data_IF_753350185901
#
_entry.id   IF_753350185901
#
_cell.length_a   1.000
_cell.length_b   1.000
_cell.length_c   1.000
_cell.angle_alpha   90.00
_cell.angle_beta   90.00
_cell.angle_gamma   90.00
#
_symmetry.space_group_name_H-M   'P 1'
#
loop_
_entity.id
_entity.type
_entity.pdbx_description
1 polymer ?
#
# COMPACT_ATOMS: atom_id res chain seq x y z
N UNK A 1 30.67 -14.26 -26.47
CA UNK A 1 31.38 -14.96 -25.16
C UNK A 1 31.60 -12.91 -24.46
N UNK A 2 30.49 -12.27 -23.73
CA UNK A 2 30.33 -11.04 -22.76
C UNK A 2 29.95 -11.74 -21.64
N UNK A 3 30.84 -11.40 -20.71
CA UNK A 3 30.62 -11.23 -19.43
C UNK A 3 30.53 -9.69 -18.79
N UNK A 4 29.34 -9.87 -17.91
CA UNK A 4 28.76 -9.73 -16.62
C UNK A 4 29.45 -8.02 -16.49
N UNK A 5 28.96 -6.90 -16.82
CA UNK A 5 29.15 -5.26 -16.12
C UNK A 5 27.80 -5.32 -15.09
N UNK A 6 27.15 -5.91 -15.23
CA UNK A 6 26.04 -5.36 -14.26
C UNK A 6 25.66 -5.55 -12.27
N UNK A 7 27.19 -6.76 -12.09
CA UNK A 7 27.11 -6.66 -10.59
C UNK A 7 27.75 -5.35 -10.49
N UNK A 8 28.72 -4.59 -10.32
CA UNK A 8 29.43 -3.78 -9.50
C UNK A 8 28.17 -2.11 -9.03
N UNK A 9 27.52 -2.09 -10.22
CA UNK A 9 26.62 -0.94 -10.29
C UNK A 9 25.30 -0.89 -8.83
N UNK A 10 25.02 -2.31 -8.40
CA UNK A 10 24.05 -3.07 -7.68
C UNK A 10 24.65 -2.53 -6.35
N UNK A 11 26.24 -3.33 -6.24
CA UNK A 11 26.91 -2.83 -4.83
C UNK A 11 27.27 -1.39 -4.33
N UNK A 12 27.51 -1.03 -5.56
CA UNK A 12 28.17 0.78 -5.23
C UNK A 12 26.87 1.54 -4.75
N UNK A 13 25.91 1.53 -5.34
CA UNK A 13 24.51 2.20 -5.39
C UNK A 13 24.10 2.20 -3.55
N UNK A 14 24.34 0.89 -3.13
CA UNK A 14 23.75 0.19 -1.76
C UNK A 14 24.49 0.99 -0.85
N UNK A 15 26.04 0.86 -1.01
CA UNK A 15 27.31 1.66 -0.14
C UNK A 15 26.79 3.32 -0.30
N UNK A 16 26.93 3.77 -1.27
CA UNK A 16 26.49 5.05 -1.36
C UNK A 16 25.13 5.92 -0.71
N UNK A 17 24.29 4.96 -0.62
CA UNK A 17 23.15 5.34 0.72
C UNK A 17 23.18 4.67 1.91
N UNK A 18 23.42 3.50 1.89
CA UNK A 18 24.24 3.35 3.41
C UNK A 18 24.81 4.39 4.26
N UNK A 19 26.14 4.63 3.69
CA UNK A 19 26.84 5.61 4.10
C UNK A 19 26.62 7.21 4.29
N UNK A 20 25.50 7.37 2.91
CA UNK A 20 25.27 8.53 2.97
C UNK A 20 23.69 8.90 4.46
N UNK A 21 23.02 7.83 3.78
CA UNK A 21 22.00 7.64 4.92
C UNK A 21 22.50 7.63 6.49
N UNK A 22 23.69 6.75 6.89
CA UNK A 22 23.97 6.42 8.28
C UNK A 22 24.77 7.69 8.77
N UNK A 23 25.56 8.33 7.65
CA UNK A 23 26.59 9.94 8.43
C UNK A 23 25.45 10.81 8.38
N UNK A 24 24.09 11.07 8.07
CA UNK A 24 23.01 12.38 7.95
C UNK A 24 21.85 11.97 9.07
N UNK A 25 21.89 10.59 9.28
CA UNK A 25 20.70 10.39 9.85
C UNK A 25 21.28 10.13 11.28
N UNK A 26 22.07 9.34 12.06
CA UNK A 26 22.56 8.95 13.16
C UNK A 26 22.66 10.03 14.49
N UNK A 27 22.65 11.19 14.42
CA UNK A 27 22.64 11.99 14.76
C UNK A 27 21.17 12.79 15.27
N UNK A 28 20.13 11.99 14.70
CA UNK A 28 18.82 12.08 15.06
C UNK A 28 18.21 10.84 15.61
N UNK A 29 18.26 9.47 15.51
CA UNK A 29 18.03 8.49 15.67
C UNK A 29 18.29 8.55 17.56
N UNK A 30 19.64 8.69 17.97
CA UNK A 30 20.31 8.62 19.00
C UNK A 30 19.80 9.34 20.00
N UNK A 31 19.69 10.93 19.73
CA UNK A 31 18.67 11.34 20.94
C UNK A 31 17.33 10.84 22.23
N UNK A 32 17.71 10.13 22.69
CA UNK A 32 16.91 9.79 23.70
C UNK A 32 16.57 10.85 24.45
N UNK A 33 15.81 11.73 24.75
CA UNK A 33 15.69 12.30 26.36
C UNK A 33 15.49 11.93 27.27
N UNK A 34 16.80 12.36 28.41
CA UNK A 34 16.68 11.84 29.55
C UNK A 34 15.85 12.82 30.44
N UNK A 35 14.68 12.29 30.58
CA UNK A 35 13.57 12.94 31.88
C UNK A 35 14.43 13.43 32.98
N UNK A 36 14.55 14.79 33.13
CA UNK A 36 15.03 15.59 34.30
C UNK A 36 13.34 15.37 35.20
N UNK A 37 13.79 15.18 36.78
CA UNK A 37 12.32 15.10 37.31
C UNK A 37 11.88 16.93 37.90
N UNK A 38 10.63 16.84 37.60
CA UNK A 38 10.42 18.51 37.72
C UNK A 38 9.77 18.77 39.46
N UNK A 39 10.66 19.59 39.98
CA UNK A 39 10.59 20.60 40.94
C UNK A 39 9.01 20.92 41.36
N UNK A 40 8.63 20.81 41.98
CA UNK A 40 7.17 21.47 42.58
C UNK A 40 7.68 23.19 42.80
N UNK A 41 6.86 24.14 42.47
CA UNK A 41 6.62 25.90 42.76
C UNK A 41 4.74 25.64 42.98
N UNK A 42 4.43 25.67 44.17
CA UNK A 42 2.90 27.16 44.16
C UNK A 42 3.32 28.32 43.94
N UNK A 43 2.00 28.93 43.57
CA UNK A 43 2.12 30.51 44.03
C UNK A 43 0.17 30.69 43.96
N UNK A 44 0.11 31.45 44.58
CA UNK A 44 -0.91 31.40 44.87
C UNK A 44 -2.18 32.86 44.40
N UNK A 45 -3.75 32.58 44.73
CA UNK A 45 -4.27 33.29 44.39
C UNK A 45 -4.28 34.80 44.42
N UNK A 46 -5.62 35.48 44.07
CA UNK A 46 -6.38 36.45 44.09
C UNK A 46 -7.32 36.98 42.59
N UNK A 47 -8.38 36.75 43.04
CA UNK A 47 -9.55 37.51 43.19
C UNK A 47 -9.75 38.92 41.44
N UNK A 48 -11.25 38.64 41.01
CA UNK A 48 -12.40 38.66 41.26
C UNK A 48 -13.12 39.23 39.84
N UNK A 49 -15.00 39.40 39.41
CA UNK A 49 -15.22 38.57 38.08
C UNK A 49 -15.44 39.84 37.61
N UNK A 50 -15.16 39.79 36.09
CA UNK A 50 -16.32 40.43 35.15
C UNK A 50 -17.73 40.17 34.76
N UNK A 51 -18.54 39.82 35.07
CA UNK A 51 -20.00 39.47 34.27
C UNK A 51 -19.94 39.79 33.25
N UNK A 52 -20.17 38.69 32.06
CA UNK A 52 -20.43 39.27 30.74
C UNK A 52 -22.05 37.76 30.55
N UNK A 53 -22.94 38.85 29.96
CA UNK A 53 -24.06 38.34 29.30
C UNK A 53 -24.04 37.21 29.13
N UNK A 54 -24.97 35.93 29.47
CA UNK A 54 -25.03 35.08 28.59
C UNK A 54 -26.54 35.17 27.86
N UNK A 55 -26.56 35.76 26.89
CA UNK A 55 -27.79 35.84 25.66
C UNK A 55 -27.24 36.06 24.37
N UNK A 56 -25.81 35.21 23.67
CA UNK A 56 -26.21 35.37 22.12
C UNK A 56 -26.12 33.85 22.33
N UNK A 57 -26.78 33.55 21.45
CA UNK A 57 -26.75 32.33 21.07
C UNK A 57 -25.75 32.21 19.68
N UNK A 58 -24.37 31.82 20.73
CA UNK A 58 -23.48 31.36 19.28
C UNK A 58 -23.83 29.99 18.83
N UNK A 59 -24.80 29.18 18.22
CA UNK A 59 -24.73 28.12 17.35
C UNK A 59 -23.02 27.32 17.43
N UNK A 60 -22.83 26.09 18.51
CA UNK A 60 -22.03 25.92 18.55
C UNK A 60 -21.43 24.79 17.09
N UNK A 61 -20.79 24.82 16.40
CA UNK A 61 -20.83 24.44 15.38
C UNK A 61 -20.97 23.00 15.44
N UNK A 62 -21.44 22.04 15.00
CA UNK A 62 -22.09 20.69 15.19
C UNK A 62 -20.84 19.73 15.73
N UNK A 63 -21.58 18.92 16.73
CA UNK A 63 -20.52 17.96 17.40
C UNK A 63 -19.94 17.65 16.08
N UNK A 64 -18.15 17.01 16.08
CA UNK A 64 -17.18 16.29 15.13
C UNK A 64 -17.94 15.08 14.62
N UNK A 65 -18.10 14.25 13.90
CA UNK A 65 -18.91 13.70 13.05
C UNK A 65 -17.52 12.19 14.01
N UNK A 66 -18.25 11.72 14.51
CA UNK A 66 -17.84 10.72 14.84
C UNK A 66 -17.38 9.77 14.08
N UNK A 67 -15.90 9.80 13.21
CA UNK A 67 -15.02 9.44 12.28
C UNK A 67 -15.29 7.61 12.49
N UNK A 68 -15.47 6.80 11.68
CA UNK A 68 -15.61 5.51 11.24
C UNK A 68 -13.99 5.16 10.97
N UNK A 69 -13.33 4.43 12.27
CA UNK A 69 -11.97 4.66 12.19
C UNK A 69 -11.21 3.52 11.23
N UNK A 70 -12.44 3.19 10.09
CA UNK A 70 -11.96 1.67 9.32
C UNK A 70 -12.07 3.00 7.66
N UNK A 71 -11.48 4.60 8.03
CA UNK A 71 -11.77 5.07 6.70
C UNK A 71 -10.81 6.12 7.16
N UNK A 72 -9.20 5.77 7.99
CA UNK A 72 -8.36 6.90 8.28
C UNK A 72 -7.68 7.15 6.77
N UNK A 73 -7.30 7.89 6.29
CA UNK A 73 -7.07 8.61 4.88
C UNK A 73 -5.16 8.15 5.01
N UNK A 74 -4.37 8.43 6.04
CA UNK A 74 -3.27 7.75 6.36
C UNK A 74 -2.79 6.75 7.41
N UNK A 75 -3.68 5.83 6.93
CA UNK A 75 -3.28 4.22 7.65
C UNK A 75 -1.95 3.48 7.09
N UNK A 76 -1.68 2.56 7.72
CA UNK A 76 -0.36 1.98 7.77
C UNK A 76 -0.22 0.73 6.48
N UNK A 77 -1.54 0.12 6.00
CA UNK A 77 -1.97 -0.85 5.38
C UNK A 77 -0.79 -0.85 4.18
N UNK A 78 -0.92 0.49 3.21
CA UNK A 78 0.14 0.93 2.47
C UNK A 78 1.79 0.98 3.07
N UNK A 79 2.01 0.69 3.44
CA UNK A 79 3.48 0.82 4.44
C UNK A 79 4.01 -0.08 4.29
N UNK A 80 3.27 -1.17 4.50
CA UNK A 80 3.34 -2.86 4.78
C UNK A 80 3.66 -3.33 3.43
N UNK A 81 3.12 -2.87 2.18
CA UNK A 81 2.93 -3.34 1.00
C UNK A 81 4.32 -3.42 0.70
N UNK A 82 5.04 -4.58 -0.06
CA UNK A 82 6.12 -4.65 -0.73
C UNK A 82 6.27 -4.11 -1.98
N UNK A 83 7.56 -3.81 -2.41
CA UNK A 83 7.60 -3.52 -3.53
C UNK A 83 8.40 -5.12 -4.38
N UNK A 84 8.36 -4.39 -5.36
CA UNK A 84 8.70 -5.98 -6.76
C UNK A 84 10.24 -5.22 -6.91
N UNK A 85 11.11 -6.03 -7.54
CA UNK A 85 12.48 -5.59 -7.84
C UNK A 85 12.63 -4.37 -8.68
N UNK A 86 11.51 -4.14 -9.47
CA UNK A 86 11.42 -3.17 -10.51
C UNK A 86 11.18 -1.36 -9.63
N UNK A 87 10.42 -1.91 -8.90
CA UNK A 87 9.47 -0.89 -8.11
C UNK A 87 10.51 0.04 -7.14
N UNK A 88 11.36 -1.28 -6.50
CA UNK A 88 11.90 -1.04 -5.72
C UNK A 88 13.22 -0.07 -5.84
N UNK A 89 13.61 -0.70 -7.50
CA UNK A 89 14.53 0.21 -7.92
C UNK A 89 14.15 1.92 -8.44
N UNK A 90 13.09 1.60 -8.59
CA UNK A 90 12.81 3.39 -9.10
C UNK A 90 12.31 4.21 -8.21
N UNK A 91 11.79 3.30 -7.21
CA UNK A 91 12.03 4.01 -6.16
C UNK A 91 12.88 4.67 -5.26
N UNK A 92 14.14 3.76 -5.60
CA UNK A 92 15.70 4.06 -5.49
C UNK A 92 16.28 5.44 -5.86
N UNK A 93 15.54 5.03 -7.40
CA UNK A 93 16.51 6.08 -8.28
C UNK A 93 15.51 7.72 -7.80
N UNK A 94 14.15 7.63 -7.30
CA UNK A 94 13.78 8.95 -6.84
C UNK A 94 14.20 9.48 -5.36
N UNK A 95 14.97 8.28 -4.48
CA UNK A 95 15.23 8.60 -2.97
C UNK A 95 16.81 9.31 -3.08
N UNK A 96 17.18 8.83 -4.45
CA UNK A 96 18.63 9.71 -4.18
C UNK A 96 18.27 10.53 -5.24
N UNK A 97 17.76 10.74 -5.99
CA UNK A 97 17.62 12.74 -6.39
C UNK A 97 16.61 13.65 -5.38
N UNK A 98 15.92 12.74 -4.83
CA UNK A 98 15.73 13.72 -3.68
C UNK A 98 16.62 14.45 -2.52
N UNK A 99 17.86 13.60 -2.54
CA UNK A 99 18.59 13.66 -1.57
C UNK A 99 19.60 14.53 -2.16
N UNK A 100 19.87 14.09 -3.73
CA UNK A 100 20.97 15.47 -4.26
C UNK A 100 20.02 16.23 -4.50
N UNK A 101 19.17 17.17 -4.16
CA UNK A 101 18.36 17.99 -5.02
C UNK A 101 18.80 19.26 -4.50
N UNK A 102 19.43 20.18 -5.11
CA UNK A 102 20.27 21.42 -4.75
C UNK A 102 19.33 22.36 -4.27
N UNK A 103 18.19 22.52 -5.09
CA UNK A 103 17.01 23.64 -4.26
C UNK A 103 15.81 22.98 -4.15
N UNK A 104 14.98 24.22 -3.80
CA UNK A 104 13.21 23.66 -3.98
C UNK A 104 12.71 23.82 -5.35
N UNK A 105 13.47 24.06 -6.27
CA UNK A 105 12.98 24.14 -7.60
C UNK A 105 12.96 22.65 -7.97
N UNK A 106 14.16 21.99 -7.80
CA UNK A 106 14.59 20.53 -8.02
C UNK A 106 13.95 19.88 -7.61
N UNK A 107 13.66 20.09 -5.99
CA UNK A 107 12.92 18.67 -5.04
C UNK A 107 11.39 18.91 -5.68
N UNK A 108 10.91 19.62 -5.70
CA UNK A 108 9.10 20.35 -6.69
C UNK A 108 9.19 18.92 -7.60
N UNK A 109 10.13 19.42 -8.93
CA UNK A 109 10.47 18.77 -10.59
C UNK A 109 10.55 17.56 -10.08
N UNK A 110 10.92 16.52 -8.90
CA UNK A 110 11.06 15.36 -8.32
C UNK A 110 10.14 14.74 -7.95
N UNK A 111 9.04 15.50 -7.14
CA UNK A 111 8.35 14.83 -6.62
C UNK A 111 6.67 14.76 -7.58
N UNK A 112 6.99 16.02 -8.84
CA UNK A 112 6.40 15.80 -9.74
C UNK A 112 6.39 14.36 -10.58
N UNK A 113 7.76 14.16 -11.02
CA UNK A 113 8.01 13.33 -11.89
C UNK A 113 8.13 11.81 -11.09
N UNK A 114 7.71 12.03 -9.57
CA UNK A 114 7.42 10.58 -8.88
C UNK A 114 5.55 10.42 -9.03
N UNK A 115 5.00 11.31 -8.73
CA UNK A 115 4.08 11.24 -8.65
C UNK A 115 3.36 10.67 -10.11
N UNK A 116 3.90 11.34 -11.27
CA UNK A 116 3.55 11.12 -12.42
C UNK A 116 3.73 9.62 -12.74
N UNK A 117 5.09 9.09 -12.29
CA UNK A 117 5.50 7.70 -12.49
C UNK A 117 4.83 6.71 -11.80
N UNK A 118 3.33 6.68 -10.97
CA UNK A 118 3.15 5.95 -10.34
C UNK A 118 3.14 4.79 -8.88
N UNK A 119 4.59 5.92 -8.74
CA UNK A 119 5.59 5.35 -7.59
C UNK A 119 4.25 4.90 -6.54
N UNK A 120 4.58 3.96 -5.65
CA UNK A 120 3.86 3.94 -4.27
C UNK A 120 4.78 4.98 -3.48
N UNK A 121 3.90 6.20 -3.09
CA UNK A 121 4.95 7.39 -2.08
C UNK A 121 5.11 6.68 -0.54
N UNK A 122 4.01 6.14 0.04
CA UNK A 122 4.22 4.96 1.15
C UNK A 122 4.73 3.97 1.63
N UNK A 123 4.81 3.08 0.36
CA UNK A 123 5.68 1.62 0.31
C UNK A 123 7.39 1.98 0.76
N UNK A 124 8.05 1.15 1.87
CA UNK A 124 8.95 1.13 2.06
C UNK A 124 10.15 0.38 1.15
N UNK A 125 11.41 0.84 1.03
CA UNK A 125 12.09 0.49 0.26
C UNK A 125 13.07 -0.96 0.91
N UNK A 126 14.00 -1.37 1.12
CA UNK A 126 14.70 -2.83 1.80
C UNK A 126 14.76 -2.11 2.83
N UNK A 127 15.67 -0.74 2.96
CA UNK A 127 16.21 0.03 3.57
C UNK A 127 15.40 0.86 4.68
N UNK A 128 13.99 0.48 4.76
CA UNK A 128 12.93 0.84 5.85
C UNK A 128 12.94 2.61 5.13
N UNK A 129 12.87 3.01 3.86
CA UNK A 129 12.37 4.55 3.59
C UNK A 129 11.47 4.75 2.58
N UNK A 130 10.30 5.21 2.76
CA UNK A 130 9.60 5.58 1.91
C UNK A 130 9.82 6.96 1.16
N UNK A 131 9.37 7.33 0.26
CA UNK A 131 9.41 8.39 -1.29
C UNK A 131 9.00 9.70 -0.13
N UNK A 132 7.70 9.71 0.85
CA UNK A 132 7.22 10.48 1.43
C UNK A 132 7.57 11.19 2.68
N UNK A 133 8.16 10.10 3.41
CA UNK A 133 9.68 10.09 4.56
C UNK A 133 10.18 11.00 4.16
N UNK A 134 11.20 10.59 3.53
CA UNK A 134 12.58 11.38 2.75
C UNK A 134 12.58 12.55 2.16
N UNK A 135 11.60 12.62 1.35
CA UNK A 135 10.51 14.16 0.82
C UNK A 135 10.63 14.73 2.26
N UNK A 136 9.50 14.66 3.57
CA UNK A 136 9.51 15.68 4.16
C UNK A 136 10.82 15.64 5.44
N UNK A 137 11.70 14.89 5.32
CA UNK A 137 13.10 15.12 6.06
C UNK A 137 13.57 16.20 5.34
N UNK A 138 14.06 15.65 4.04
CA UNK A 138 14.62 16.84 3.33
C UNK A 138 13.74 18.17 3.42
N UNK A 139 12.77 18.56 3.05
CA UNK A 139 11.71 19.72 3.64
C UNK A 139 12.33 20.47 4.62
N UNK A 140 12.75 19.42 5.75
CA UNK A 140 13.27 20.35 7.37
C UNK A 140 14.55 20.85 6.92
N UNK A 141 15.22 20.43 6.09
CA UNK A 141 16.84 21.09 6.03
C UNK A 141 16.20 22.82 5.40
N UNK A 142 17.34 24.16 5.80
CA UNK A 142 17.21 24.90 5.66
C UNK A 142 17.07 25.48 3.83
N UNK A 143 17.69 25.03 3.55
CA UNK A 143 17.82 25.04 1.40
C UNK A 143 16.81 24.79 1.19
N UNK A 144 15.67 24.30 2.08
CA UNK A 144 14.39 23.96 0.97
C UNK A 144 13.15 25.33 1.52
N UNK A 145 13.47 25.54 2.52
CA UNK A 145 12.45 26.58 3.06
C UNK A 145 11.98 27.48 1.80
N UNK A 146 10.44 28.31 1.60
CA UNK A 146 10.00 29.08 1.08
C UNK A 146 8.96 28.47 0.74
N UNK A 147 8.30 29.01 -0.22
CA UNK A 147 7.11 29.41 -0.61
C UNK A 147 6.45 28.08 -1.58
N UNK A 148 7.69 27.14 -1.80
CA UNK A 148 6.91 25.95 -2.23
C UNK A 148 6.58 24.82 -1.40
N UNK A 149 7.43 25.03 -0.02
CA UNK A 149 7.67 23.63 0.98
C UNK A 149 5.98 23.32 0.99
N UNK A 150 4.98 24.61 1.27
CA UNK A 150 3.58 24.05 1.51
C UNK A 150 3.41 23.33 -0.18
N UNK A 151 3.37 23.66 -0.91
CA UNK A 151 2.54 23.40 -2.17
C UNK A 151 3.24 21.72 -2.20
N UNK A 152 4.62 21.36 -1.76
CA UNK A 152 5.28 19.68 -2.17
C UNK A 152 4.64 18.63 -0.89
N UNK A 153 4.40 19.53 0.06
CA UNK A 153 3.80 18.79 0.95
C UNK A 153 2.57 18.32 0.87
N UNK A 154 1.12 19.52 -0.03
CA UNK A 154 0.32 19.65 -0.29
C UNK A 154 0.15 18.70 -1.54
N UNK A 155 0.54 18.70 -2.29
CA UNK A 155 0.78 17.64 -3.61
C UNK A 155 1.45 15.92 -3.16
N UNK A 156 1.95 16.04 -1.92
CA UNK A 156 1.74 14.48 -1.33
C UNK A 156 0.64 14.29 -0.48
N UNK A 157 0.17 15.17 0.24
CA UNK A 157 -0.87 14.86 0.74
C UNK A 157 -1.60 14.56 0.18
N UNK A 158 -2.73 15.26 -1.23
CA UNK A 158 -3.20 14.91 -1.86
C UNK A 158 -3.69 13.50 -2.33
N UNK A 159 -2.42 13.19 -2.48
CA UNK A 159 -2.02 11.76 -2.92
C UNK A 159 -1.88 10.39 -1.56
N UNK A 160 -2.05 10.85 -1.25
CA UNK A 160 -2.41 9.92 0.37
C UNK A 160 -1.56 9.80 0.78
N UNK A 161 -0.15 10.76 0.84
CA UNK A 161 1.09 10.20 1.71
C UNK A 161 0.33 10.67 3.34
N UNK A 162 0.83 9.47 4.09
CA UNK A 162 1.67 9.29 5.33
C UNK A 162 2.51 10.41 5.62
N UNK A 163 2.35 11.30 6.82
CA UNK A 163 3.72 11.55 7.21
C UNK A 163 4.27 11.25 8.47
N UNK A 164 5.28 10.55 8.53
CA UNK A 164 5.54 9.83 10.22
C UNK A 164 6.13 10.87 10.82
N UNK A 165 5.28 11.44 11.93
CA UNK A 165 6.23 12.34 12.40
C UNK A 165 7.38 11.99 13.17
N UNK A 166 8.16 11.44 13.00
CA UNK A 166 9.85 10.45 13.55
C UNK A 166 10.27 11.28 12.29
N UNK A 167 10.02 11.57 11.47
CA UNK A 167 10.75 12.00 10.41
C UNK A 167 11.06 13.39 10.48
N UNK A 168 10.37 14.32 11.07
CA UNK A 168 9.61 15.65 11.20
C UNK A 168 10.54 16.33 12.35
N UNK A 169 11.07 15.80 13.13
CA UNK A 169 11.76 15.70 14.52
C UNK A 169 12.50 17.12 14.19
N UNK A 170 12.42 18.08 14.91
CA UNK A 170 13.62 19.23 15.07
C UNK A 170 13.32 20.54 14.01
N UNK A 171 12.10 20.12 12.85
CA UNK A 171 11.73 21.58 12.46
C UNK A 171 10.04 21.77 12.76
N UNK A 172 10.07 22.47 13.89
CA UNK A 172 8.51 23.69 14.21
C UNK A 172 7.89 23.72 13.05
N UNK A 173 8.56 24.65 12.29
CA UNK A 173 7.85 24.90 10.81
C UNK A 173 7.25 23.96 10.10
N UNK A 174 7.86 22.70 9.55
CA UNK A 174 7.09 21.89 8.96
C UNK A 174 6.03 21.13 9.71
N UNK A 175 6.58 20.82 10.71
CA UNK A 175 5.12 20.20 11.47
C UNK A 175 4.21 21.31 11.37
N UNK A 176 4.25 22.61 11.33
CA UNK A 176 2.99 23.13 10.89
C UNK A 176 2.61 23.17 9.96
N UNK A 177 3.46 23.48 8.99
CA UNK A 177 2.91 23.10 7.64
C UNK A 177 1.97 21.89 7.34
N UNK A 178 2.78 20.61 8.01
CA UNK A 178 2.25 19.72 7.19
C UNK A 178 0.87 19.36 7.92
N UNK A 179 0.77 20.19 9.84
CA UNK A 179 -0.48 19.67 10.13
C UNK A 179 -1.61 20.86 9.38
N UNK A 180 -1.29 21.58 9.00
CA UNK A 180 -2.13 22.80 8.38
C UNK A 180 -2.76 21.83 7.01
N UNK A 181 -1.62 21.85 6.05
CA UNK A 181 -2.15 21.17 5.17
C UNK A 181 -2.86 19.54 5.14
N UNK A 182 -2.59 18.97 5.99
CA UNK A 182 -3.70 17.97 6.44
C UNK A 182 -5.07 17.76 7.08
N UNK A 183 -4.94 19.12 7.56
CA UNK A 183 -6.38 19.56 7.97
C UNK A 183 -7.19 19.69 6.27
N UNK A 184 -6.51 20.21 5.35
CA UNK A 184 -6.86 21.23 4.45
C UNK A 184 -7.67 20.02 3.30
N UNK A 185 -6.43 19.11 3.29
CA UNK A 185 -6.70 17.97 2.23
C UNK A 185 -7.43 16.63 2.61
N UNK A 186 -7.43 16.63 4.04
CA UNK A 186 -8.27 15.40 4.72
C UNK A 186 -9.94 15.46 3.99
N UNK A 187 -10.85 16.13 4.59
CA UNK A 187 -12.00 16.23 3.39
C UNK A 187 -11.65 15.90 1.68
N UNK A 188 -11.02 16.27 0.82
CA UNK A 188 -10.50 15.96 -0.01
C UNK A 188 -10.39 14.29 -0.22
N UNK A 189 -9.42 14.08 0.29
CA UNK A 189 -9.06 12.48 0.34
C UNK A 189 -10.04 11.81 0.47
N UNK A 190 -10.65 12.05 1.91
CA UNK A 190 -12.10 11.36 2.45
C UNK A 190 -12.80 11.46 1.15
N UNK A 191 -13.44 12.20 0.76
CA UNK A 191 -14.01 11.70 -0.59
C UNK A 191 -13.82 10.85 -1.70
N UNK A 192 -12.93 11.40 -2.04
CA UNK A 192 -11.77 10.40 -3.12
C UNK A 192 -11.78 8.88 -2.29
N UNK A 193 -11.47 8.48 -0.97
CA UNK A 193 -12.13 7.23 -0.73
C UNK A 193 -13.38 6.72 -0.54
N UNK A 194 -14.51 7.77 0.18
CA UNK A 194 -15.83 7.45 -0.31
C UNK A 194 -16.27 7.12 -1.59
N UNK A 195 -15.72 7.52 -2.74
CA UNK A 195 -16.20 7.55 -3.84
C UNK A 195 -15.81 6.20 -4.49
N UNK A 196 -14.26 6.14 -4.15
CA UNK A 196 -13.43 4.12 -4.11
C UNK A 196 -14.31 3.44 -3.68
N UNK A 197 -15.31 3.57 -2.24
CA UNK A 197 -15.53 2.40 -1.51
C UNK A 197 -16.66 2.31 -2.09
N UNK A 198 -17.95 3.34 -2.55
CA UNK A 198 -18.92 3.08 -3.24
C UNK A 198 -18.92 2.40 -4.80
N UNK A 199 -17.86 2.79 -5.24
CA UNK A 199 -17.42 1.69 -6.66
C UNK A 199 -16.95 0.20 -6.36
N UNK A 200 -16.06 0.27 -4.96
CA UNK A 200 -16.01 -1.19 -4.73
C UNK A 200 -17.53 -1.84 -3.84
N UNK A 201 -18.58 -0.97 -3.60
CA UNK A 201 -19.34 -1.91 -3.15
C UNK A 201 -20.32 -2.05 -4.20
N UNK A 202 -20.10 -1.44 -5.00
CA UNK A 202 -21.48 -1.51 -6.27
C UNK A 202 -20.90 -3.07 -7.53
N UNK A 203 -19.41 -3.48 -6.88
CA UNK A 203 -19.18 -4.67 -7.17
C UNK A 203 -18.92 -5.91 -6.88
N UNK A 204 -19.76 -5.92 -5.58
CA UNK A 204 -19.60 -6.58 -4.62
C UNK A 204 -20.99 -7.43 -5.50
N UNK A 205 -20.61 -9.02 -5.59
CA UNK A 205 -21.83 -9.98 -5.66
C UNK A 205 -22.25 -10.52 -4.49
N UNK A 206 -21.25 -10.59 -3.17
CA UNK A 206 -21.45 -11.57 -2.20
C UNK A 206 -20.42 -11.07 -1.34
N UNK A 207 -20.56 -10.62 -0.31
CA UNK A 207 -19.79 -10.25 0.78
C UNK A 207 -19.63 -8.76 1.15
N UNK A 208 -18.46 -8.16 1.41
CA UNK A 208 -18.44 -6.68 2.11
C UNK A 208 -17.55 -5.94 2.05
N UNK A 209 -17.14 -4.95 1.51
CA UNK A 209 -15.88 -3.88 1.64
C UNK A 209 -15.34 -3.59 2.68
N UNK A 210 -14.46 -3.90 3.28
CA UNK A 210 -13.39 -3.25 4.73
C UNK A 210 -12.68 -2.60 4.05
N UNK A 211 -11.62 -2.50 4.78
CA UNK A 211 -10.52 -0.73 4.05
C UNK A 211 -10.27 -0.57 2.75
N UNK A 212 -10.36 0.36 2.62
CA UNK A 212 -10.12 1.29 1.60
C UNK A 212 -9.13 2.24 1.34
N UNK A 213 -7.91 2.27 0.96
CA UNK A 213 -6.84 3.11 0.21
C UNK A 213 -6.27 3.23 -0.36
N UNK A 214 -5.81 4.76 -0.43
CA UNK A 214 -4.98 5.36 -2.13
C UNK A 214 -3.58 5.69 -1.84
N UNK A 215 -3.16 5.24 -2.44
CA UNK A 215 -1.27 5.32 -2.51
C UNK A 215 -0.87 5.96 -4.07
N UNK A 216 -1.00 7.30 -4.25
CA UNK A 216 -0.53 8.10 -5.77
C UNK A 216 -1.97 7.64 -5.94
N UNK A 217 -1.50 6.72 -7.25
CA UNK A 217 -2.56 6.34 -8.39
C UNK A 217 -2.76 5.30 -8.35
N UNK A 218 -2.37 4.84 -7.58
CA UNK A 218 -3.01 2.91 -6.92
C UNK A 218 -3.99 3.02 -5.76
N UNK A 219 -4.26 1.84 -5.63
CA UNK A 219 -5.56 1.67 -4.62
C UNK A 219 -4.92 0.29 -3.93
N UNK A 220 -5.72 0.29 -2.49
CA UNK A 220 -5.63 -1.00 -1.87
C UNK A 220 -7.18 -1.11 -1.22
N UNK A 221 -7.79 -2.62 -1.85
CA UNK A 221 -9.35 -2.58 -1.55
C UNK A 221 -9.11 -3.65 -0.42
N UNK A 222 -10.18 -3.79 0.42
CA UNK A 222 -10.32 -5.19 1.11
C UNK A 222 -11.53 -5.80 0.77
N UNK A 223 -11.87 -6.66 0.93
CA UNK A 223 -13.22 -7.13 0.91
C UNK A 223 -13.31 -8.60 2.16
N UNK A 224 -14.66 -8.78 2.77
CA UNK A 224 -14.50 -10.18 3.27
C UNK A 224 -14.36 -11.19 2.92
N UNK A 225 -13.68 -12.22 3.90
CA UNK A 225 -13.09 -13.83 3.80
C UNK A 225 -13.52 -14.32 2.27
N UNK A 226 -15.24 -14.51 2.18
CA UNK A 226 -15.46 -15.38 1.25
C UNK A 226 -16.22 -14.18 -0.29
N UNK A 227 -15.61 -13.23 -0.06
CA UNK A 227 -16.33 -12.19 -1.02
C UNK A 227 -16.38 -12.74 -2.50
N UNK A 228 -17.57 -12.34 -3.10
CA UNK A 228 -17.28 -12.46 -4.98
C UNK A 228 -17.55 -10.98 -5.28
N UNK A 229 -17.10 -10.70 -6.38
CA UNK A 229 -16.58 -9.66 -6.94
C UNK A 229 -16.34 -9.52 -8.45
N UNK A 230 -17.23 -8.83 -8.80
CA UNK A 230 -16.91 -8.21 -10.41
C UNK A 230 -15.42 -7.09 -10.26
N UNK A 231 -14.27 -8.19 -10.59
CA UNK A 231 -12.92 -7.25 -10.35
C UNK A 231 -12.69 -6.10 -11.59
N UNK A 232 -13.98 -6.19 -12.29
CA UNK A 232 -13.51 -5.39 -14.09
C UNK A 232 -14.46 -4.03 -13.02
N UNK A 233 -15.26 -4.30 -12.77
CA UNK A 233 -15.99 -2.93 -12.04
C UNK A 233 -15.10 -2.20 -11.30
N UNK A 234 -14.21 -2.97 -10.35
CA UNK A 234 -13.54 -1.87 -9.33
C UNK A 234 -12.71 -1.49 -9.89
N UNK A 235 -11.74 -2.09 -11.10
CA UNK A 235 -10.78 -1.49 -11.72
C UNK A 235 -11.59 -0.05 -12.98
N UNK A 236 -12.15 -0.74 -13.25
CA UNK A 236 -12.75 0.51 -14.03
C UNK A 236 -13.36 1.82 -13.46
N UNK A 237 -14.14 1.37 -12.62
CA UNK A 237 -14.72 3.03 -11.86
C UNK A 237 -13.50 3.69 -10.75
N UNK A 238 -12.28 2.64 -10.11
CA UNK A 238 -11.60 3.42 -10.22
C UNK A 238 -10.22 4.56 -11.17
N UNK A 239 -10.42 4.20 -12.08
CA UNK A 239 -10.00 4.60 -13.72
C UNK A 239 -10.39 5.79 -13.18
N UNK A 240 -12.39 5.61 -13.93
CA UNK A 240 -13.13 6.99 -14.04
C UNK A 240 -13.17 8.01 -13.34
N UNK A 241 -12.59 7.87 -11.97
CA UNK A 241 -12.01 8.61 -10.62
C UNK A 241 -11.09 9.07 -10.76
N UNK A 242 -10.42 8.70 -11.81
CA UNK A 242 -8.72 9.29 -11.85
C UNK A 242 -7.70 8.79 -11.60
N UNK A 243 -8.17 8.05 -10.85
CA UNK A 243 -6.95 7.68 -10.07
C UNK A 243 -5.42 6.06 -10.78
N UNK A 244 -6.35 5.44 -11.91
CA UNK A 244 -5.70 5.05 -13.19
C UNK A 244 -5.77 5.02 -14.48
N UNK A 245 -5.89 6.47 -14.47
CA UNK A 245 -5.82 7.12 -15.67
C UNK A 245 -4.63 6.68 -16.98
N UNK A 246 -4.82 5.23 -17.23
CA UNK A 246 -3.21 4.98 -18.36
C UNK A 246 -2.82 4.23 -17.89
N UNK A 247 -1.23 3.96 -18.61
CA UNK A 247 -0.40 2.61 -17.86
C UNK A 247 0.46 3.11 -17.13
N UNK A 248 -0.22 2.34 -15.97
CA UNK A 248 1.14 2.64 -14.73
C UNK A 248 2.35 1.66 -15.13
N UNK A 249 3.22 2.56 -15.24
CA UNK A 249 4.76 1.31 -15.36
C UNK A 249 4.92 0.92 -14.08
N UNK A 250 4.45 1.56 -12.93
CA UNK A 250 5.35 1.12 -11.59
C UNK A 250 3.92 1.40 -10.38
N UNK A 251 3.82 0.16 -9.86
CA UNK A 251 2.19 0.14 -8.94
C UNK A 251 1.42 -0.35 -9.58
N UNK A 252 0.74 -1.49 -8.97
CA UNK A 252 -0.21 -1.95 -9.22
C UNK A 252 -1.57 -1.94 -8.45
N UNK A 253 -2.50 -2.02 -8.35
CA UNK A 253 -3.97 -2.13 -7.60
C UNK A 253 -3.95 -3.22 -7.16
N UNK A 254 -4.29 -3.30 -5.56
CA UNK A 254 -3.94 -4.59 -4.51
C UNK A 254 -5.14 -4.56 -4.16
N UNK A 255 -6.00 -6.00 -4.24
CA UNK A 255 -7.23 -6.35 -4.21
C UNK A 255 -7.43 -7.08 -3.30
N UNK A 256 -8.00 -7.19 -1.87
CA UNK A 256 -7.83 -8.37 -0.75
C UNK A 256 -8.96 -9.01 -0.92
N UNK A 257 -9.28 -10.62 -0.82
CA UNK A 257 -10.15 -11.05 -0.61
C UNK A 257 -9.91 -12.09 0.49
N UNK A 258 -10.26 -12.27 2.00
CA UNK A 258 -9.47 -12.43 3.35
C UNK A 258 -7.87 -12.32 3.48
N UNK A 259 -7.71 -13.70 3.60
CA UNK A 259 -5.97 -13.47 3.27
C UNK A 259 -5.41 -13.62 1.90
N UNK A 260 -6.13 -13.95 1.43
CA UNK A 260 -5.41 -13.33 -0.41
C UNK A 260 -5.32 -12.73 -0.77
N UNK A 261 -4.03 -12.03 -1.54
CA UNK A 261 -4.15 -10.41 -2.31
C UNK A 261 -3.34 -10.80 -3.86
N UNK A 262 -4.43 -10.28 -4.60
CA UNK A 262 -3.98 -10.09 -5.96
C UNK A 262 -3.80 -8.39 -6.45
N UNK A 263 -2.53 -8.43 -7.36
CA UNK A 263 -1.87 -7.49 -7.95
C UNK A 263 -2.59 -7.28 -9.45
N UNK A 264 -3.35 -5.96 -9.27
CA UNK A 264 -3.69 -5.95 -11.01
C UNK A 264 -3.29 -4.37 -11.16
N UNK A 265 -2.52 -4.80 -12.81
CA UNK A 265 -2.27 -3.36 -12.96
C UNK A 265 -3.16 -3.00 -14.60
N UNK A 266 -3.15 -1.30 -14.79
CA UNK A 266 -3.98 -1.15 -16.02
C UNK A 266 -2.63 -1.05 -17.15
N UNK A 267 -3.08 -1.78 -17.99
CA UNK A 267 -2.29 -0.99 -19.40
C UNK A 267 -2.71 0.11 -20.22
N UNK A 268 -1.96 0.49 -20.98
CA UNK A 268 -2.00 1.73 -22.10
C UNK A 268 -3.85 1.74 -22.50
N UNK A 269 -4.39 0.48 -23.14
CA UNK A 269 -5.58 0.27 -23.39
C UNK A 269 -7.09 -0.12 -22.86
N UNK A 270 -6.36 0.21 -21.44
CA UNK A 270 -7.51 -0.20 -20.56
C UNK A 270 -7.51 -1.76 -20.22
N UNK A 271 -6.84 -2.51 -20.89
CA UNK A 271 -6.50 -3.81 -20.08
C UNK A 271 -6.32 -3.86 -18.54
N UNK A 272 -6.92 -5.05 -18.04
CA UNK A 272 -6.72 -5.37 -16.90
C UNK A 272 -5.68 -6.44 -16.57
N UNK A 273 -4.22 -6.21 -15.97
CA UNK A 273 -3.25 -7.24 -15.98
C UNK A 273 -3.25 -7.92 -14.89
N UNK A 274 -3.43 -8.93 -14.72
CA UNK A 274 -3.45 -9.92 -13.70
C UNK A 274 -1.74 -9.97 -12.92
N UNK A 275 -0.69 -9.65 -12.39
CA UNK A 275 0.46 -9.61 -12.54
C UNK A 275 1.12 -10.71 -11.22
N UNK A 276 0.41 -10.69 -10.02
CA UNK A 276 0.99 -11.27 -8.49
C UNK A 276 -0.35 -11.83 -7.92
N UNK A 277 0.07 -12.50 -7.13
CA UNK A 277 -0.84 -13.32 -6.11
C UNK A 277 -0.09 -13.18 -4.87
N UNK A 278 -0.78 -13.28 -3.65
CA UNK A 278 0.38 -13.67 -2.51
C UNK A 278 0.52 -15.30 -2.11
N UNK A 279 1.28 -15.18 -1.59
CA UNK A 279 1.75 -16.99 -1.24
C UNK A 279 0.63 -17.32 -1.01
N UNK A 280 0.61 -18.62 -1.27
CA UNK A 280 0.07 -20.10 -0.87
C UNK A 280 -1.62 -19.52 -1.10
N UNK A 281 -2.13 -18.50 -1.82
CA UNK A 281 -3.30 -17.93 -2.04
C UNK A 281 -3.77 -18.93 -3.66
N UNK A 282 -5.07 -18.80 -3.62
CA UNK A 282 -6.06 -19.39 -4.56
C UNK A 282 -7.26 -18.65 -5.01
N UNK A 283 -7.28 -18.11 -6.29
CA UNK A 283 -8.78 -17.14 -6.60
C UNK A 283 -9.09 -18.00 -7.87
N UNK A 284 -10.61 -17.99 -7.34
CA UNK A 284 -11.40 -18.75 -8.96
C UNK A 284 -11.33 -17.64 -9.97
N UNK A 285 -11.71 -17.48 -10.80
CA UNK A 285 -11.56 -16.24 -11.71
C UNK A 285 -13.26 -17.16 -12.75
N UNK A 286 -14.16 -16.53 -13.09
CA UNK A 286 -14.73 -16.75 -13.80
C UNK A 286 -15.08 -15.82 -15.08
N UNK A 287 -14.89 -16.34 -15.90
CA UNK A 287 -15.05 -15.85 -17.08
C UNK A 287 -16.75 -15.87 -18.03
N UNK A 288 -17.41 -14.82 -18.69
CA UNK A 288 -18.17 -14.94 -19.51
C UNK A 288 -18.18 -15.60 -20.56
N UNK A 289 -19.10 -16.88 -21.07
CA UNK A 289 -18.55 -16.78 -22.40
C UNK A 289 -19.68 -17.11 -23.28
N UNK A 290 -19.92 -17.82 -24.39
CA UNK A 290 -20.75 -17.77 -25.66
C UNK A 290 -21.61 -19.51 -25.01
N UNK A 291 -20.68 -20.56 -24.36
CA UNK A 291 -21.20 -21.33 -23.49
C UNK A 291 -21.42 -21.22 -22.37
N UNK A 292 -21.28 -20.50 -21.46
CA UNK A 292 -21.77 -20.40 -20.07
C UNK A 292 -20.45 -19.64 -19.70
N UNK A 293 -20.50 -20.22 -18.29
CA UNK A 293 -19.39 -19.46 -17.62
C UNK A 293 -18.25 -20.33 -17.21
N UNK A 294 -17.02 -19.97 -17.76
CA UNK A 294 -16.19 -20.44 -17.57
C UNK A 294 -14.82 -20.28 -16.46
N UNK A 295 -14.56 -21.40 -15.67
CA UNK A 295 -14.38 -20.76 -13.78
C UNK A 295 -12.69 -21.52 -14.54
N UNK A 296 -11.99 -20.51 -14.06
CA UNK A 296 -10.46 -20.82 -14.12
C UNK A 296 -9.85 -21.09 -12.54
N UNK A 297 -8.85 -21.34 -11.77
CA UNK A 297 -8.57 -21.21 -10.73
C UNK A 297 -6.93 -20.73 -10.98
N UNK A 298 -6.61 -19.56 -10.53
CA UNK A 298 -5.18 -18.98 -10.54
C UNK A 298 -4.81 -19.16 -9.06
N UNK A 299 -3.58 -19.88 -8.83
CA UNK A 299 -2.49 -20.28 -7.87
C UNK A 299 -1.45 -20.15 -7.61
N UNK A 300 -0.87 -19.79 -6.59
CA UNK A 300 0.59 -19.93 -6.22
C UNK A 300 1.18 -21.22 -5.95
N UNK A 301 1.77 -21.74 -6.29
CA UNK A 301 2.44 -23.29 -5.86
C UNK A 301 4.16 -22.80 -5.20
N UNK A 302 4.52 -23.22 -4.13
CA UNK A 302 5.73 -23.17 -3.69
C UNK A 302 6.77 -23.81 -4.17
N UNK A 303 6.11 -24.85 -5.01
CA UNK A 303 7.86 -25.80 -5.74
C UNK A 303 8.25 -25.21 -6.77
N UNK A 304 6.84 -24.20 -7.57
CA UNK A 304 7.67 -23.34 -8.77
C UNK A 304 7.32 -21.53 -8.13
N UNK A 305 8.16 -21.11 -7.54
CA UNK A 305 8.11 -19.88 -6.76
C UNK A 305 7.52 -18.51 -7.54
N UNK A 306 8.38 -18.88 -8.86
CA UNK A 306 8.36 -18.10 -9.60
C UNK A 306 7.19 -17.90 -10.20
N UNK A 307 6.47 -18.83 -10.60
CA UNK A 307 5.09 -18.83 -11.66
C UNK A 307 3.84 -18.90 -10.80
N UNK A 308 2.94 -17.91 -11.24
CA UNK A 308 1.21 -18.83 -10.85
C UNK A 308 0.60 -19.42 -12.14
N UNK A 309 -0.09 -20.59 -11.13
CA UNK A 309 -0.63 -21.45 -11.85
C UNK A 309 -1.99 -21.51 -12.32
N UNK A 310 -2.41 -21.62 -13.63
CA UNK A 310 -4.11 -21.53 -14.36
C UNK A 310 -4.59 -22.76 -15.07
N UNK A 311 -4.97 -23.21 -13.90
CA UNK A 311 -6.24 -24.52 -14.08
C UNK A 311 -7.62 -24.29 -14.47
N UNK A 312 -8.10 -24.40 -15.57
CA UNK A 312 -9.28 -24.84 -16.06
C UNK A 312 -10.48 -25.85 -15.36
N UNK A 313 -11.29 -25.24 -14.91
CA UNK A 313 -11.85 -26.58 -13.85
C UNK A 313 -13.00 -26.76 -14.95
N UNK A 314 -13.83 -27.26 -16.24
CA UNK A 314 -13.94 -27.48 -16.92
C UNK A 314 -13.45 -27.71 -18.48
N UNK A 315 -12.65 -28.64 -18.54
CA UNK A 315 -11.63 -28.75 -19.67
C UNK A 315 -13.09 -29.23 -20.64
N UNK A 316 -14.02 -30.17 -20.98
CA UNK A 316 -14.87 -30.36 -21.65
C UNK A 316 -15.21 -29.19 -22.49
N UNK A 317 -15.87 -27.89 -21.94
CA UNK A 317 -16.37 -26.93 -22.20
C UNK A 317 -15.07 -25.54 -22.51
N UNK A 318 -13.51 -25.87 -22.22
CA UNK A 318 -12.53 -25.12 -22.40
C UNK A 318 -12.47 -25.45 -24.20
N UNK A 319 -11.95 -26.89 -24.33
CA UNK A 319 -12.11 -27.78 -25.54
C UNK A 319 -12.89 -27.24 -26.46
N UNK A 320 -14.57 -27.13 -25.96
CA UNK A 320 -15.20 -26.38 -26.97
C UNK A 320 -14.95 -24.88 -28.01
N UNK A 321 -14.99 -24.52 -26.39
CA UNK A 321 -14.57 -22.69 -26.66
C UNK A 321 -13.19 -22.85 -27.28
N UNK A 322 -12.24 -23.67 -27.65
CA UNK A 322 -11.03 -23.65 -28.70
C UNK A 322 -11.57 -23.85 -29.86
N UNK A 323 -12.78 -24.90 -30.16
CA UNK A 323 -12.86 -25.28 -31.51
C UNK A 323 -13.60 -24.26 -32.00
N UNK A 324 -14.24 -23.47 -31.08
CA UNK A 324 -15.21 -22.47 -31.93
C UNK A 324 -14.17 -20.97 -32.51
N UNK A 325 -13.17 -21.29 -31.51
CA UNK A 325 -12.52 -20.17 -31.47
C UNK A 325 -12.74 -18.72 -31.23
N UNK A 326 -13.25 -19.01 -30.20
CA UNK A 326 -13.75 -17.86 -29.26
C UNK A 326 -12.83 -17.05 -27.96
N UNK A 327 -12.88 -15.70 -28.48
CA UNK A 327 -11.73 -15.61 -27.51
C UNK A 327 -11.67 -14.90 -26.32
N UNK A 328 -11.90 -15.27 -24.95
CA UNK A 328 -11.95 -15.63 -23.98
C UNK A 328 -11.38 -14.30 -22.87
N UNK A 329 -11.68 -13.70 -21.97
CA UNK A 329 -11.62 -12.93 -20.90
C UNK A 329 -10.98 -11.94 -21.91
N UNK A 330 -11.83 -11.07 -23.04
CA UNK A 330 -11.21 -10.21 -23.88
C UNK A 330 -10.98 -8.63 -22.93
N UNK A 331 -10.16 -8.03 -22.85
CA UNK A 331 -9.98 -7.00 -21.53
C UNK A 331 -9.18 -7.63 -20.67
N UNK A 332 -8.67 -8.49 -20.45
CA UNK A 332 -8.18 -9.33 -19.58
C UNK A 332 -6.90 -9.92 -19.85
N UNK A 333 -5.51 -9.89 -19.28
CA UNK A 333 -4.22 -10.36 -19.32
C UNK A 333 -3.58 -10.87 -17.88
N UNK A 334 -2.66 -11.73 -17.92
CA UNK A 334 -1.97 -12.63 -17.12
C UNK A 334 -0.11 -12.35 -17.15
N UNK A 335 0.37 -11.25 -16.46
CA UNK A 335 1.45 -11.22 -16.86
C UNK A 335 1.74 -10.96 -18.31
N UNK A 336 0.61 -10.10 -18.70
CA UNK A 336 0.93 -9.52 -20.06
C UNK A 336 0.89 -10.76 -21.03
N UNK A 337 -0.14 -12.02 -20.82
CA UNK A 337 -0.66 -12.35 -21.53
C UNK A 337 -1.85 -12.71 -21.81
N UNK A 338 -2.36 -13.20 -23.04
CA UNK A 338 -3.79 -13.46 -22.85
C UNK A 338 -4.42 -14.46 -22.31
N UNK A 339 -5.19 -14.61 -21.83
CA UNK A 339 -6.11 -15.58 -21.11
C UNK A 339 -6.07 -17.07 -21.42
N UNK A 340 -6.36 -17.35 -22.87
CA UNK A 340 -5.97 -18.58 -23.99
C UNK A 340 -4.71 -18.71 -23.62
N UNK A 341 -3.62 -18.07 -23.48
CA UNK A 341 -2.15 -18.30 -23.69
C UNK A 341 -1.68 -18.80 -22.45
N UNK A 342 -2.24 -18.35 -21.23
CA UNK A 342 -2.03 -18.62 -19.81
C UNK A 342 -2.44 -19.65 -19.33
N UNK A 343 -3.48 -20.07 -20.00
CA UNK A 343 -4.44 -21.42 -19.66
C UNK A 343 -3.61 -22.69 -20.59
N UNK A 344 -3.14 -22.40 -21.77
CA UNK A 344 -2.60 -23.51 -22.56
C UNK A 344 -1.34 -23.58 -22.08
N UNK A 345 -0.80 -22.85 -21.66
CA UNK A 345 1.03 -22.67 -20.51
C UNK A 345 0.63 -23.36 -19.19
N UNK A 346 -0.66 -22.84 -18.56
CA UNK A 346 -0.96 -23.65 -17.34
C UNK A 346 -0.16 -22.39 -16.20
N UNK A 347 0.42 -21.65 -16.81
CA UNK A 347 1.03 -20.75 -15.52
C UNK A 347 1.42 -19.53 -16.30
N UNK A 348 1.94 -18.67 -15.59
CA UNK A 348 2.53 -17.20 -15.76
C UNK A 348 3.65 -16.81 -14.83
N UNK A 349 4.41 -15.93 -15.35
CA UNK A 349 5.34 -14.97 -14.66
C UNK A 349 5.20 -14.45 -13.83
N UNK A 350 5.26 -14.87 -12.40
CA UNK A 350 4.87 -13.37 -11.29
C UNK A 350 5.72 -12.27 -11.18
N UNK A 351 5.27 -11.07 -11.23
CA UNK A 351 5.96 -9.92 -10.75
C UNK A 351 6.65 -9.70 -9.71
N UNK A 352 7.02 -10.59 -8.56
CA UNK A 352 7.74 -10.97 -7.11
C UNK A 352 7.47 -9.84 -6.16
N UNK A 353 6.39 -9.18 -6.10
CA UNK A 353 5.95 -8.29 -4.90
C UNK A 353 5.78 -9.09 -3.93
N UNK A 354 4.72 -10.14 -3.89
CA UNK A 354 4.69 -11.25 -2.53
C UNK A 354 5.71 -12.21 -2.33
N UNK A 355 6.88 -12.14 -3.26
CA UNK A 355 7.90 -12.92 -2.93
C UNK A 355 8.78 -12.74 -1.92
N UNK A 356 8.76 -13.67 -0.68
CA UNK A 356 9.16 -13.72 0.01
C UNK A 356 10.17 -14.84 -0.09
N UNK A 357 11.24 -14.91 -0.34
CA UNK A 357 12.43 -15.67 -0.66
C UNK A 357 13.09 -15.62 1.25
N UNK A 358 13.00 -15.10 1.99
CA UNK A 358 13.25 -15.31 3.08
C UNK A 358 12.61 -16.46 4.16
N UNK A 359 11.59 -17.01 3.55
CA UNK A 359 10.75 -17.86 4.07
C UNK A 359 11.13 -19.12 3.24
N UNK A 360 11.77 -19.38 2.33
CA UNK A 360 12.69 -21.03 1.98
C UNK A 360 12.86 -21.74 2.50
N UNK A 361 12.77 -21.67 4.18
CA UNK A 361 13.10 -22.79 4.84
C UNK A 361 11.90 -24.08 5.52
N UNK A 362 12.12 -24.49 4.32
CA UNK A 362 11.26 -25.95 4.17
C UNK A 362 9.42 -26.12 4.99
N UNK A 363 8.59 -25.43 4.56
CA UNK A 363 7.31 -25.89 4.90
C UNK A 363 7.42 -27.21 4.27
N UNK A 364 7.50 -28.68 4.40
CA UNK A 364 6.66 -29.70 4.45
C UNK A 364 4.97 -29.68 4.02
N UNK A 365 4.84 -29.35 2.61
CA UNK A 365 3.85 -29.52 2.30
C UNK A 365 3.71 -31.16 2.92
N UNK A 366 2.45 -31.54 3.42
CA UNK A 366 1.44 -32.24 3.88
C UNK A 366 0.81 -32.33 2.82
N UNK A 367 0.78 -33.47 1.91
CA UNK A 367 -0.41 -33.91 0.78
C UNK A 367 -1.67 -34.06 1.90
N UNK A 368 -2.86 -33.47 2.09
CA UNK A 368 -3.99 -33.71 2.62
C UNK A 368 -5.04 -32.55 2.08
N UNK A 369 -6.09 -33.70 0.95
CA UNK A 369 -7.36 -32.68 1.23
C UNK A 369 -7.96 -32.47 2.05
N UNK A 370 -7.76 -31.65 3.03
CA UNK A 370 -8.88 -31.80 3.98
C UNK A 370 -9.78 -30.16 4.19
N UNK A 371 -10.57 -30.06 3.94
CA UNK A 371 -11.50 -28.95 4.36
C UNK A 371 -11.58 -29.12 5.75
N UNK A 372 -10.88 -27.93 6.88
CA UNK A 372 -10.81 -27.67 8.04
C UNK A 372 -11.77 -26.55 8.74
N UNK A 373 -12.73 -26.70 9.15
CA UNK A 373 -13.41 -25.63 9.51
C UNK A 373 -12.98 -25.25 11.34
N UNK A 374 -12.64 -24.47 11.53
CA UNK A 374 -11.94 -24.23 13.08
C UNK A 374 -12.49 -22.98 13.93
N UNK A 375 -13.62 -23.90 14.96
CA UNK A 375 -13.69 -22.92 15.90
C UNK A 375 -12.99 -23.76 17.36
N UNK A 376 -12.80 -22.32 18.10
CA UNK A 376 -12.00 -22.26 19.19
C UNK A 376 -10.49 -23.04 19.43
N UNK A 377 -9.53 -21.78 20.02
CA UNK A 377 -8.48 -22.18 20.66
C UNK A 377 -8.39 -20.95 21.99
N UNK A 378 -9.17 -19.98 22.70
CA UNK A 378 -8.86 -20.00 23.55
C UNK A 378 -9.36 -20.74 25.12
N UNK A 379 -8.34 -20.94 25.71
CA UNK A 379 -8.35 -20.64 27.57
C UNK A 379 -7.01 -21.11 28.38
N UNK A 380 -6.45 -20.62 28.78
CA UNK A 380 -5.42 -21.27 29.74
C UNK A 380 -4.04 -20.03 30.01
N UNK A 381 -4.57 -19.32 30.68
CA UNK A 381 -2.96 -18.09 31.45
C UNK A 381 -4.31 -17.86 32.96
N UNK A 382 -4.12 -18.52 33.82
CA UNK A 382 -3.91 -18.19 35.11
C UNK A 382 -3.33 -19.06 35.99
N UNK A 383 -2.93 -17.74 37.08
CA UNK A 383 -1.59 -17.66 38.00
C UNK A 383 -1.87 -18.99 39.22
N UNK A 384 -0.85 -19.71 39.20
CA UNK A 384 -0.39 -19.21 41.27
C UNK A 384 0.82 -20.10 41.37
N UNK A 385 1.41 -19.08 42.15
CA UNK A 385 2.76 -19.19 42.95
C UNK A 385 3.06 -20.38 44.61
N UNK A 386 4.36 -20.67 44.71
CA UNK A 386 4.39 -21.20 46.11
C UNK A 386 4.17 -22.92 46.44
N UNK A 387 5.05 -23.68 46.73
CA UNK A 387 6.25 -23.70 47.54
C UNK A 387 7.12 -24.88 47.89
N UNK A 388 8.11 -24.72 47.76
CA UNK A 388 8.96 -25.49 48.67
C UNK A 388 9.32 -27.36 48.24
N UNK A 389 10.51 -27.72 48.68
CA UNK A 389 11.82 -27.73 49.16
C UNK A 389 12.54 -29.13 49.38
N UNK A 390 13.80 -29.14 48.68
CA UNK A 390 14.85 -30.54 49.26
C UNK A 390 16.09 -29.84 48.79
N UNK A 391 16.73 -29.06 49.01
CA UNK A 391 17.73 -28.95 50.61
C UNK A 391 17.45 -27.07 50.63
#
# INVERSE_FOLDING_TARGET
MIKKKTTHRKKLSKRILSKIVIKDLLPYLTDKPAMAPSKTGSIEKANAPTKIDLDSKVELPAKPFLYHENLNPFRPTLSEIRLNEDENMKLNEFLNRVFVAEDIEGLDKIVNQALDSGIRINAHNEDEYSFSNITIFMLCKDKFKGDKQENIIRKLAINGADFDKSFIQGSRKTIEICNKVQKEVEPIVFNRLQKLREVAESAVIEGTVGTVEIDNRTFYIEFSQSSKIDAGKVINGARDLGLSNGTLNLGGNIIRLGDSELEIKTEKNGKRNYVDVSDNSAFEVTFLTSLGNLSITVYHNLEDYHQIHVKVKDETMWNELQRIGEIVGNGCMFSGMSVTAAIKQGCFIRSGRFCDQKSTEAIKLSESSETISWVEKEKGREQSTTSRAIH
#
